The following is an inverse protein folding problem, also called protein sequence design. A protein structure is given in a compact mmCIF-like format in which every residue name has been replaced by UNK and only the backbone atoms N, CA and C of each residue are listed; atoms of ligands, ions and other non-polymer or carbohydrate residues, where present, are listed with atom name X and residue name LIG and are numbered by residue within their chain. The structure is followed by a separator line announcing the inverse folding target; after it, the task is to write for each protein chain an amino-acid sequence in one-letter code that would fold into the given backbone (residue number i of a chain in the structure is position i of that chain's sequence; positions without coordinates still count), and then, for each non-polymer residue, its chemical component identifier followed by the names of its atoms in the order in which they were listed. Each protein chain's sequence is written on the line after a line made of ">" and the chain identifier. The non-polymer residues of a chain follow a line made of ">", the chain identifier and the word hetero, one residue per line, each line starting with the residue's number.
data_IF_085134115412
#
_entry.id   IF_085134115412
#
_cell.length_a   1.000
_cell.length_b   1.000
_cell.length_c   1.000
_cell.angle_alpha   90.00
_cell.angle_beta   90.00
_cell.angle_gamma   90.00
#
_symmetry.space_group_name_H-M   'P 1'
#
loop_
_entity.id
_entity.type
_entity.pdbx_description
1 polymer ?
#
# COMPACT_ATOMS: atom_id res chain seq x y z
N UNK A 1 -9.44 -16.00 -14.89
CA UNK A 1 -8.63 -14.36 -15.48
C UNK A 1 -7.89 -15.18 -16.64
N UNK A 2 -7.40 -14.11 -17.31
CA UNK A 2 -6.97 -14.81 -18.74
C UNK A 2 -5.58 -13.68 -19.03
N UNK A 3 -3.88 -14.14 -19.45
CA UNK A 3 -3.19 -13.15 -19.93
C UNK A 3 -2.63 -13.83 -20.60
N UNK A 4 -2.23 -13.21 -21.89
CA UNK A 4 -2.03 -13.22 -23.07
C UNK A 4 -0.62 -12.27 -23.48
N UNK A 5 0.67 -12.84 -23.52
CA UNK A 5 1.92 -12.09 -23.41
C UNK A 5 3.39 -12.17 -24.18
N UNK A 6 3.34 -11.10 -25.65
CA UNK A 6 4.53 -11.45 -26.74
C UNK A 6 5.70 -11.30 -26.09
N UNK A 7 5.64 -10.72 -24.90
CA UNK A 7 7.12 -10.67 -23.98
C UNK A 7 7.86 -11.51 -23.83
N UNK A 8 9.16 -11.58 -22.93
CA UNK A 8 10.17 -12.41 -22.55
C UNK A 8 9.47 -12.85 -21.08
N UNK A 9 8.00 -12.46 -20.23
CA UNK A 9 7.76 -12.19 -19.03
C UNK A 9 7.44 -14.15 -18.78
N UNK A 10 8.02 -15.07 -18.06
CA UNK A 10 8.09 -16.04 -17.49
C UNK A 10 6.30 -16.87 -17.37
N UNK A 11 5.97 -17.86 -17.25
CA UNK A 11 4.70 -18.33 -16.97
C UNK A 11 4.37 -17.61 -15.27
N UNK A 12 5.53 -17.72 -14.21
CA UNK A 12 5.29 -17.55 -12.95
C UNK A 12 4.97 -16.14 -13.12
N UNK A 13 5.78 -14.84 -13.89
CA UNK A 13 5.28 -13.64 -13.72
C UNK A 13 4.10 -13.69 -14.29
N UNK A 14 3.47 -14.12 -15.38
CA UNK A 14 2.37 -13.79 -15.98
C UNK A 14 1.65 -14.35 -14.80
N UNK A 15 0.98 -15.52 -14.09
CA UNK A 15 0.72 -15.80 -12.81
C UNK A 15 1.04 -14.88 -11.89
N UNK A 16 1.69 -14.16 -11.58
CA UNK A 16 1.84 -13.33 -10.07
C UNK A 16 0.72 -12.14 -10.77
N UNK A 17 1.07 -11.58 -12.21
CA UNK A 17 0.50 -10.54 -12.67
C UNK A 17 -1.49 -10.57 -12.38
N UNK A 18 -1.64 -11.81 -13.05
CA UNK A 18 -2.96 -11.97 -12.65
C UNK A 18 -3.74 -12.34 -11.62
N UNK A 19 -2.77 -12.67 -10.24
CA UNK A 19 -2.85 -12.95 -9.17
C UNK A 19 -3.36 -11.65 -8.44
N UNK A 20 -2.57 -10.55 -8.40
CA UNK A 20 -2.62 -8.74 -8.58
C UNK A 20 -3.82 -8.33 -8.89
N UNK A 21 -4.24 -8.74 -10.64
CA UNK A 21 -5.99 -8.62 -10.79
C UNK A 21 -6.57 -9.30 -10.09
N UNK A 22 -6.69 -10.53 -9.53
CA UNK A 22 -7.22 -11.21 -9.00
C UNK A 22 -7.60 -10.60 -7.63
N UNK A 23 -6.52 -9.89 -7.28
CA UNK A 23 -6.56 -9.28 -5.64
C UNK A 23 -7.39 -8.19 -5.64
N UNK A 24 -7.06 -7.36 -6.67
CA UNK A 24 -7.90 -5.96 -6.81
C UNK A 24 -9.18 -5.98 -7.20
N UNK A 25 -9.81 -6.86 -8.08
CA UNK A 25 -10.66 -7.27 -7.85
C UNK A 25 -11.72 -8.31 -6.41
N UNK A 26 -10.84 -8.99 -5.65
CA UNK A 26 -11.50 -9.56 -4.59
C UNK A 26 -11.77 -7.75 -3.04
N UNK A 27 -10.15 -6.85 -3.62
CA UNK A 27 -10.57 -5.85 -2.95
C UNK A 27 -11.54 -4.84 -3.25
N UNK A 28 -11.89 -4.85 -4.25
CA UNK A 28 -13.70 -3.82 -4.25
C UNK A 28 -15.18 -5.12 -3.75
N UNK A 29 -14.78 -6.43 -4.04
CA UNK A 29 -16.37 -7.34 -3.63
C UNK A 29 -15.91 -8.27 -2.62
N UNK A 30 -14.91 -8.31 -2.17
CA UNK A 30 -14.48 -9.87 -1.06
C UNK A 30 -14.82 -11.02 -2.24
N UNK A 31 -13.65 -11.87 -1.76
CA UNK A 31 -13.78 -13.22 -2.07
C UNK A 31 -15.03 -13.58 -2.12
N UNK A 32 -15.35 -13.98 -0.83
CA UNK A 32 -17.33 -14.64 -0.14
C UNK A 32 -18.22 -13.71 -1.16
N UNK A 33 -18.14 -12.59 -1.50
CA UNK A 33 -19.55 -11.87 -2.75
C UNK A 33 -19.23 -12.53 -3.83
N UNK A 34 -18.08 -12.63 -4.20
CA UNK A 34 -17.36 -13.02 -5.76
C UNK A 34 -17.96 -14.98 -5.87
N UNK A 35 -17.60 -15.42 -4.92
CA UNK A 35 -17.91 -17.01 -4.94
C UNK A 35 -19.46 -16.94 -5.00
N UNK A 36 -20.09 -16.47 -4.21
CA UNK A 36 -21.66 -16.52 -4.06
C UNK A 36 -22.26 -15.98 -5.21
N UNK A 37 -21.79 -15.14 -6.16
CA UNK A 37 -22.22 -14.82 -7.35
C UNK A 37 -22.20 -16.14 -8.41
N UNK A 38 -20.97 -16.41 -8.75
CA UNK A 38 -20.58 -17.30 -9.33
C UNK A 38 -21.54 -19.09 -9.61
N UNK A 39 -21.66 -19.05 -7.50
CA UNK A 39 -22.51 -20.33 -7.51
C UNK A 39 -23.99 -20.17 -7.68
N UNK A 40 -24.65 -18.85 -7.96
CA UNK A 40 -26.36 -18.36 -8.02
C UNK A 40 -26.05 -18.35 -9.90
N UNK A 41 -25.18 -17.62 -10.38
CA UNK A 41 -25.06 -17.31 -11.92
C UNK A 41 -23.82 -17.84 -12.11
N UNK A 42 -23.63 -18.62 -12.80
CA UNK A 42 -22.09 -19.03 -13.31
C UNK A 42 -21.57 -18.44 -14.71
N UNK A 43 -22.37 -17.75 -15.15
CA UNK A 43 -22.85 -16.95 -16.78
C UNK A 43 -22.72 -15.26 -16.33
N UNK A 44 -22.34 -14.78 -15.22
CA UNK A 44 -22.60 -13.72 -14.49
C UNK A 44 -21.71 -12.44 -15.43
N UNK A 45 -21.65 -11.62 -15.64
CA UNK A 45 -20.43 -10.88 -16.32
C UNK A 45 -20.06 -10.11 -14.71
N UNK A 46 -18.93 -10.06 -14.23
CA UNK A 46 -18.46 -9.32 -13.41
C UNK A 46 -18.17 -7.93 -13.49
N UNK A 47 -18.25 -7.77 -14.74
CA UNK A 47 -17.59 -6.19 -15.36
C UNK A 47 -18.80 -5.12 -15.03
N UNK A 48 -19.83 -5.37 -14.70
CA UNK A 48 -21.37 -4.91 -13.99
C UNK A 48 -20.95 -4.34 -12.81
N UNK A 49 -20.26 -4.82 -11.80
CA UNK A 49 -20.01 -4.74 -10.74
C UNK A 49 -18.61 -3.96 -10.28
N UNK A 50 -17.49 -3.99 -11.52
CA UNK A 50 -16.62 -3.49 -11.45
C UNK A 50 -16.50 -2.17 -12.22
N UNK A 51 -17.97 -1.69 -12.54
CA UNK A 51 -18.49 -0.29 -12.90
C UNK A 51 -18.02 0.28 -12.39
N UNK A 52 -17.31 1.80 -12.33
CA UNK A 52 -16.66 2.79 -11.90
C UNK A 52 -15.60 2.93 -10.96
N UNK A 53 -14.98 1.25 -11.05
CA UNK A 53 -13.58 1.12 -10.72
C UNK A 53 -12.46 0.87 -11.47
N UNK A 54 -12.71 0.77 -13.25
CA UNK A 54 -12.05 1.10 -14.32
C UNK A 54 -10.37 1.32 -13.50
N UNK A 55 -10.25 2.44 -13.13
CA UNK A 55 -9.06 3.20 -13.08
C UNK A 55 -8.25 2.31 -12.24
N UNK A 56 -8.90 2.01 -11.28
CA UNK A 56 -8.06 0.87 -10.47
C UNK A 56 -6.86 -0.05 -11.17
N UNK A 57 -7.93 -0.84 -11.61
CA UNK A 57 -7.45 -1.86 -12.52
C UNK A 57 -6.48 -1.20 -13.61
N UNK A 58 -6.83 -0.23 -14.31
CA UNK A 58 -5.86 0.60 -15.21
C UNK A 58 -4.12 0.67 -14.63
N UNK A 59 -4.27 1.58 -13.26
CA UNK A 59 -3.28 1.96 -12.82
C UNK A 59 -2.65 0.75 -12.28
N UNK A 60 -3.06 -0.38 -11.72
CA UNK A 60 -2.36 -0.98 -11.27
C UNK A 60 -1.65 -2.22 -12.50
N UNK A 61 -2.24 -2.36 -13.81
CA UNK A 61 -1.84 -2.71 -14.84
C UNK A 61 -0.55 -1.93 -14.97
N UNK A 62 -0.98 -0.65 -15.37
CA UNK A 62 0.45 0.27 -15.50
C UNK A 62 1.89 0.36 -14.45
N UNK A 63 1.16 0.13 -13.46
CA UNK A 63 2.51 -0.31 -12.29
C UNK A 63 2.77 -1.63 -12.05
N UNK A 64 2.11 -2.62 -12.44
CA UNK A 64 2.42 -4.19 -13.29
C UNK A 64 3.99 -4.13 -13.66
N UNK A 65 3.83 -3.28 -15.24
CA UNK A 65 5.08 -2.91 -15.73
C UNK A 65 6.22 -2.14 -15.99
N UNK A 66 6.03 -1.18 -14.28
CA UNK A 66 7.33 -0.07 -14.47
C UNK A 66 7.26 -0.25 -12.38
N UNK A 67 6.57 -0.85 -11.67
CA UNK A 67 6.95 -0.66 -10.42
C UNK A 67 7.87 -2.43 -10.12
N UNK A 68 8.76 -2.50 -9.79
CA UNK A 68 9.60 -3.41 -9.86
C UNK A 68 9.29 -4.21 -8.23
N UNK A 69 8.44 -3.15 -6.89
CA UNK A 69 7.57 -3.86 -5.85
C UNK A 69 7.22 -4.88 -6.09
N UNK A 70 6.27 -5.09 -7.08
CA UNK A 70 5.25 -5.73 -7.62
C UNK A 70 5.79 -7.05 -7.73
N UNK A 71 6.49 -6.68 -8.65
CA UNK A 71 7.23 -8.01 -9.30
C UNK A 71 8.19 -8.90 -7.96
N UNK A 72 8.88 -8.24 -7.18
CA UNK A 72 9.90 -8.63 -6.15
C UNK A 72 8.63 -8.97 -4.74
N UNK A 73 7.52 -8.29 -4.52
CA UNK A 73 6.67 -8.41 -3.72
C UNK A 73 7.21 -7.76 -2.10
N UNK A 74 7.80 -6.67 -2.70
CA UNK A 74 8.59 -5.60 -1.24
C UNK A 74 7.98 -4.19 -2.06
N UNK A 75 8.00 -3.89 -0.62
CA UNK A 75 7.26 -2.20 -0.68
C UNK A 75 8.60 -1.07 -1.03
N UNK A 76 8.08 -0.29 -1.02
CA UNK A 76 9.53 0.53 -1.23
C UNK A 76 8.92 1.53 -0.05
N UNK A 77 10.40 1.74 0.56
CA UNK A 77 10.24 2.85 1.60
C UNK A 77 10.81 4.19 1.62
N UNK A 78 10.76 5.39 1.87
CA UNK A 78 11.17 6.60 1.95
C UNK A 78 12.22 6.34 2.56
N UNK A 79 13.54 6.60 2.73
CA UNK A 79 15.12 6.63 2.65
C UNK A 79 14.47 8.12 4.26
N UNK A 80 14.88 7.29 5.44
CA UNK A 80 14.73 8.64 6.74
C UNK A 80 16.29 8.11 7.55
N UNK A 81 16.41 9.14 8.42
CA UNK A 81 17.49 9.47 9.13
C UNK A 81 16.24 8.14 10.42
N UNK A 82 16.89 7.65 11.08
CA UNK A 82 16.03 6.44 12.30
C UNK A 82 15.22 7.30 13.19
N UNK A 83 15.80 8.28 13.63
CA UNK A 83 15.29 8.76 15.09
C UNK A 83 13.91 10.02 13.84
N UNK A 84 13.98 10.78 13.01
CA UNK A 84 12.88 11.19 11.86
C UNK A 84 12.00 9.66 11.72
N UNK A 85 12.10 8.81 11.65
CA UNK A 85 11.35 7.41 11.39
C UNK A 85 10.86 7.06 12.80
N UNK A 86 11.38 7.02 13.36
CA UNK A 86 10.50 6.48 15.20
C UNK A 86 10.09 7.51 15.76
N UNK A 87 10.25 9.26 15.37
CA UNK A 87 9.14 10.43 15.91
C UNK A 87 7.75 10.02 14.69
N UNK A 88 7.82 9.76 13.89
CA UNK A 88 6.41 9.51 12.85
C UNK A 88 6.11 8.71 13.56
N UNK A 89 6.43 7.38 13.84
CA UNK A 89 6.03 6.05 14.28
C UNK A 89 5.43 5.98 15.23
N UNK A 90 6.15 7.26 15.97
CA UNK A 90 5.82 7.37 17.67
C UNK A 90 4.42 8.14 17.28
N UNK A 91 4.29 9.34 16.53
CA UNK A 91 3.31 10.31 16.50
C UNK A 91 1.64 9.42 15.89
N UNK A 92 2.05 8.51 15.06
CA UNK A 92 1.07 7.89 14.27
C UNK A 92 0.09 6.84 15.63
N UNK A 93 1.08 6.12 16.39
CA UNK A 93 0.95 5.23 17.48
C UNK A 93 -0.06 6.03 18.57
N UNK A 94 0.50 7.09 18.93
CA UNK A 94 -0.30 7.58 19.94
C UNK A 94 -1.81 8.54 19.27
N UNK A 95 -1.93 8.47 18.05
CA UNK A 95 -3.11 9.08 17.26
C UNK A 95 -4.05 7.74 16.76
N UNK A 96 -3.46 6.26 17.59
CA UNK A 96 -4.94 5.53 17.13
C UNK A 96 -5.68 5.68 17.95
N UNK A 97 -6.88 5.07 17.28
CA UNK A 97 -7.94 5.10 18.00
C UNK A 97 -8.53 3.52 18.24
N UNK A 98 -9.36 3.42 18.85
CA UNK A 98 -10.19 1.97 19.27
C UNK A 98 -10.58 1.03 17.90
N UNK A 99 -11.19 1.92 16.86
CA UNK A 99 -11.86 1.01 15.67
C UNK A 99 -10.13 1.09 14.23
N UNK A 100 -9.57 1.73 14.59
CA UNK A 100 -8.70 1.85 13.67
C UNK A 100 -7.15 0.74 13.76
N UNK A 101 -7.35 -0.11 12.18
CA UNK A 101 -6.61 -1.22 12.74
C UNK A 101 -4.77 -0.72 11.73
N UNK A 102 -4.90 -0.02 11.40
CA UNK A 102 -3.69 0.57 10.50
C UNK A 102 -3.58 2.31 10.40
N UNK A 103 -2.33 2.71 10.55
CA UNK A 103 -1.97 4.03 9.96
C UNK A 103 -1.12 3.84 9.13
N UNK A 104 -0.96 4.19 8.01
CA UNK A 104 0.05 4.20 6.85
C UNK A 104 0.11 5.46 6.45
N UNK A 105 1.75 6.30 6.68
CA UNK A 105 2.28 7.16 5.89
C UNK A 105 2.60 6.97 4.96
N UNK A 106 2.26 7.62 3.72
CA UNK A 106 3.61 7.66 2.50
C UNK A 106 3.43 9.32 1.74
N UNK A 107 4.63 8.93 1.18
CA UNK A 107 5.35 10.26 0.11
C UNK A 107 5.59 10.10 -0.62
N UNK A 108 4.71 10.10 -1.52
CA UNK A 108 5.14 10.28 -3.64
C UNK A 108 5.39 8.75 -3.37
N UNK A 109 3.93 7.71 -2.98
CA UNK A 109 4.03 6.79 -2.95
C UNK A 109 5.39 5.64 -2.75
N UNK A 110 6.39 5.95 -1.55
CA UNK A 110 6.90 5.51 -0.87
C UNK A 110 6.04 4.93 0.66
N UNK A 111 6.74 4.19 1.18
CA UNK A 111 6.25 3.82 2.64
C UNK A 111 7.05 4.90 3.85
N UNK A 112 6.87 5.60 4.45
CA UNK A 112 7.43 6.39 5.61
C UNK A 112 7.12 5.63 6.93
N UNK A 113 5.71 5.23 7.71
CA UNK A 113 5.64 4.16 8.29
C UNK A 113 4.20 3.66 8.14
N UNK A 114 3.97 2.75 9.09
CA UNK A 114 3.24 2.07 9.30
C UNK A 114 3.14 1.94 11.00
N UNK A 115 2.25 1.78 11.25
CA UNK A 115 1.45 1.06 13.16
C UNK A 115 0.39 0.13 12.32
N UNK A 116 0.12 -0.28 13.07
CA UNK A 116 -0.72 -1.36 13.39
C UNK A 116 -1.42 -1.69 15.10
N UNK A 117 -2.43 -1.34 15.08
CA UNK A 117 -2.76 -1.25 16.19
C UNK A 117 -2.81 -3.19 16.85
N UNK A 118 -2.17 -3.00 18.21
CA UNK A 118 -1.82 -5.13 18.77
C UNK A 118 -2.85 -5.52 18.75
N UNK A 119 -3.71 -4.81 19.48
CA UNK A 119 -5.06 -5.56 20.26
C UNK A 119 -6.09 -6.23 19.29
N UNK A 120 -5.86 -5.59 17.82
CA UNK A 120 -7.07 -6.30 17.11
C UNK A 120 -6.50 -7.94 16.12
N UNK A 121 -5.33 -7.51 16.05
CA UNK A 121 -4.90 -8.98 14.98
C UNK A 121 -3.28 -8.77 15.14
N UNK A 122 -3.19 -9.58 16.70
CA UNK A 122 -1.57 -10.27 17.01
C UNK A 122 -1.24 -10.99 16.21
N UNK A 123 -1.56 -11.83 15.30
CA UNK A 123 -0.88 -12.50 14.61
C UNK A 123 -0.67 -12.11 12.66
N UNK A 124 -1.53 -11.28 12.77
CA UNK A 124 -2.01 -10.61 11.34
C UNK A 124 -1.14 -9.46 10.72
N UNK A 125 -0.03 -9.55 10.45
CA UNK A 125 0.56 -8.47 9.14
C UNK A 125 0.06 -7.97 8.30
N UNK A 126 -0.10 -7.15 8.03
CA UNK A 126 -0.36 -6.52 6.24
C UNK A 126 0.71 -6.68 4.97
N UNK A 127 0.15 -7.72 4.54
CA UNK A 127 1.54 -7.69 3.55
C UNK A 127 1.78 -7.06 2.35
N UNK A 128 2.81 -7.12 1.70
CA UNK A 128 2.85 -6.66 0.29
C UNK A 128 1.65 -6.55 -0.37
N UNK A 129 1.13 -7.54 -0.64
CA UNK A 129 0.30 -7.50 -1.90
C UNK A 129 -0.81 -6.36 -1.33
N UNK A 130 -1.19 -6.57 0.15
CA UNK A 130 -2.42 -5.85 0.15
C UNK A 130 -1.98 -4.51 0.30
N UNK A 131 -0.90 -4.20 0.80
CA UNK A 131 -0.41 -3.02 1.10
C UNK A 131 -0.25 -2.11 -0.55
N UNK A 132 0.21 -2.59 -1.44
CA UNK A 132 0.02 -2.47 -3.20
C UNK A 132 -1.29 -2.32 -3.40
N UNK A 133 -2.26 -2.61 -2.97
CA UNK A 133 -3.57 -2.74 -2.98
C UNK A 133 -3.81 -1.22 -2.76
N UNK A 134 -3.89 -1.09 -1.28
CA UNK A 134 -3.80 0.09 -0.65
C UNK A 134 -2.93 1.60 -1.45
N UNK A 135 -1.86 1.47 -1.99
CA UNK A 135 -1.76 2.28 -2.71
C UNK A 135 -1.77 2.49 -4.27
N UNK A 136 -2.75 1.92 -4.61
CA UNK A 136 -3.24 1.67 -5.82
C UNK A 136 -4.64 2.35 -5.59
N UNK A 137 -5.14 1.83 -4.70
CA UNK A 137 -6.51 3.15 -3.89
C UNK A 137 -6.79 4.45 -4.12
N UNK A 138 -5.00 4.82 -3.82
CA UNK A 138 -4.77 6.53 -3.36
C UNK A 138 -4.52 7.35 -4.60
N UNK A 139 -4.45 6.44 -5.82
CA UNK A 139 -4.38 6.78 -7.33
C UNK A 139 -2.67 6.80 -7.12
N UNK A 140 -2.77 5.76 -8.65
CA UNK A 140 -0.67 5.70 -8.34
C UNK A 140 -0.36 6.53 -8.98
N UNK A 141 1.18 6.50 -8.93
CA UNK A 141 2.01 8.07 -9.00
C UNK A 141 1.72 8.83 -10.40
N UNK A 142 1.20 8.23 -11.05
CA UNK A 142 0.73 9.49 -12.15
C UNK A 142 -1.00 10.62 -12.06
N UNK A 143 -1.84 9.79 -10.65
CA UNK A 143 -2.73 10.14 -11.10
C UNK A 143 -3.15 11.73 -9.93
N UNK A 144 -3.67 12.82 -10.45
CA UNK A 144 -3.89 14.11 -10.20
C UNK A 144 -4.24 14.06 -8.76
N UNK A 145 -3.49 14.84 -7.44
CA UNK A 145 -4.14 14.45 -6.12
C UNK A 145 -5.58 14.42 -6.31
N UNK A 146 -6.28 13.62 -5.63
CA UNK A 146 -7.68 13.17 -5.55
C UNK A 146 -7.51 14.98 -4.34
N UNK A 147 -8.14 15.91 -4.93
CA UNK A 147 -8.71 17.31 -3.61
C UNK A 147 -9.75 16.47 -2.74
N UNK A 148 -9.44 16.37 -1.52
CA UNK A 148 -10.41 15.89 -0.57
C UNK A 148 -9.72 14.71 -0.11
N UNK A 149 -10.96 14.42 0.97
CA UNK A 149 -10.97 13.13 1.63
C UNK A 149 -11.73 12.01 1.20
N UNK A 150 -11.17 10.63 1.01
CA UNK A 150 -11.67 9.29 0.84
C UNK A 150 -12.22 8.81 1.72
N UNK A 151 -13.30 8.08 1.72
CA UNK A 151 -14.04 7.07 2.70
C UNK A 151 -14.31 5.88 1.56
N UNK A 152 -13.87 4.78 2.28
CA UNK A 152 -14.31 3.70 0.99
C UNK A 152 -14.18 2.45 1.76
N UNK A 153 -15.54 1.02 1.12
CA UNK A 153 -14.92 -0.15 1.48
C UNK A 153 -13.56 -0.48 1.07
N UNK A 154 -12.62 -1.35 1.82
CA UNK A 154 -11.85 -2.19 0.63
C UNK A 154 -11.30 -3.58 1.41
N UNK A 155 -11.39 -4.74 0.66
CA UNK A 155 -11.15 -5.79 1.49
C UNK A 155 -9.48 -6.11 0.82
N UNK A 156 -9.21 -6.36 2.23
CA UNK A 156 -7.75 -6.72 2.07
C UNK A 156 -7.20 -8.59 1.87
N UNK A 157 -7.26 -8.39 1.08
CA UNK A 157 -7.43 -10.29 0.28
C UNK A 157 -6.27 -11.29 1.27
N UNK A 158 -4.88 -10.77 1.67
CA UNK A 158 -4.25 -11.21 2.16
C UNK A 158 -4.26 -11.34 4.02
N UNK A 159 -4.92 -10.32 3.70
CA UNK A 159 -5.84 -10.60 5.62
C UNK A 159 -6.60 -10.93 6.08
N UNK A 160 -8.09 -10.69 5.45
CA UNK A 160 -9.22 -10.95 5.52
C UNK A 160 -9.73 -11.07 4.09
N UNK A 161 -10.07 -11.89 3.60
CA UNK A 161 -10.65 -12.04 1.88
C UNK A 161 -12.03 -11.64 1.94
N UNK A 162 -12.77 -12.28 3.07
CA UNK A 162 -14.22 -11.92 3.02
C UNK A 162 -14.77 -11.28 4.04
N UNK A 163 -13.51 -10.25 4.35
CA UNK A 163 -14.29 -8.94 5.15
C UNK A 163 -14.27 -7.82 4.18
N UNK A 164 -14.93 -6.80 4.62
CA UNK A 164 -14.51 -5.68 4.50
C UNK A 164 -13.73 -5.00 5.66
N UNK A 165 -12.46 -4.11 5.02
CA UNK A 165 -12.19 -2.51 5.92
C UNK A 165 -12.81 -1.53 5.57
N UNK A 166 -12.47 -0.50 6.15
CA UNK A 166 -13.25 0.92 5.96
C UNK A 166 -12.08 1.53 5.67
N UNK A 167 -11.60 2.09 4.26
CA UNK A 167 -9.99 3.40 4.02
C UNK A 167 -10.69 4.20 3.93
N UNK A 168 -10.07 5.48 5.26
CA UNK A 168 -9.78 6.40 5.01
C UNK A 168 -8.64 7.02 4.07
N UNK A 169 -8.17 7.96 3.25
CA UNK A 169 -7.31 8.13 2.83
C UNK A 169 -7.75 10.08 2.00
N UNK A 170 -6.74 10.35 2.88
CA UNK A 170 -6.34 11.94 2.87
C UNK A 170 -5.03 12.31 2.61
N UNK A 171 -4.95 13.88 1.89
CA UNK A 171 -3.90 14.06 1.99
C UNK A 171 -3.29 15.23 2.95
N UNK A 172 -2.12 15.14 3.58
CA UNK A 172 -2.07 16.08 4.67
C UNK A 172 -1.71 17.26 4.50
N UNK A 173 -1.25 17.80 3.11
CA UNK A 173 -0.64 19.18 3.31
C UNK A 173 -1.77 19.88 1.78
N UNK A 174 -1.42 21.17 1.42
CA UNK A 174 -1.73 21.10 0.08
C UNK A 174 -1.31 20.39 -1.00
N UNK A 175 -2.17 20.86 -2.40
CA UNK A 175 -1.97 19.67 -3.35
C UNK A 175 -0.49 19.91 -3.76
N UNK A 176 0.15 18.64 -3.89
CA UNK A 176 1.59 18.84 -4.56
C UNK A 176 3.02 18.41 -3.57
N UNK A 177 2.46 18.60 -1.95
CA UNK A 177 3.31 18.21 -1.26
C UNK A 177 3.69 16.48 -1.16
N UNK A 178 2.90 15.73 -1.51
CA UNK A 178 3.02 14.34 -2.17
C UNK A 178 2.63 13.42 -0.43
N UNK A 179 2.54 13.81 0.15
CA UNK A 179 2.12 13.84 1.40
C UNK A 179 0.67 12.62 1.59
N UNK A 180 0.66 11.57 2.24
CA UNK A 180 -0.83 10.71 1.83
C UNK A 180 -1.04 9.88 2.91
N UNK A 181 -2.03 10.55 4.09
CA UNK A 181 -2.42 9.68 5.18
C UNK A 181 -3.29 8.42 4.95
N UNK A 182 -3.19 7.30 4.93
CA UNK A 182 -4.11 6.36 5.13
C UNK A 182 -4.48 5.49 6.30
N UNK A 183 -5.70 5.44 6.40
CA UNK A 183 -5.99 5.16 7.94
C UNK A 183 -7.55 3.87 8.32
N UNK A 184 -6.91 2.75 8.37
CA UNK A 184 -7.91 1.29 7.83
C UNK A 184 -8.65 1.22 9.04
N UNK A 185 -10.09 1.03 9.11
CA UNK A 185 -10.97 1.14 10.33
C UNK A 185 -11.71 -0.50 10.24
N UNK A 186 -11.90 -0.86 11.01
CA UNK A 186 -12.93 -2.08 11.11
C UNK A 186 -14.55 -1.88 11.07
N UNK A 187 -15.03 -0.46 11.83
CA UNK A 187 -15.85 -0.14 11.61
C UNK A 187 -16.31 1.23 10.72
N UNK A 188 -17.56 0.68 9.91
CA UNK A 188 -17.99 1.58 9.28
C UNK A 188 -18.13 3.04 9.63
N UNK A 189 -18.69 3.02 10.41
CA UNK A 189 -19.29 4.78 11.13
C UNK A 189 -18.32 5.21 11.49
N UNK A 190 -16.98 4.78 11.49
CA UNK A 190 -16.01 5.66 12.62
C UNK A 190 -15.30 7.15 11.56
N UNK A 191 -15.87 7.25 10.36
CA UNK A 191 -15.55 8.01 9.81
C UNK A 191 -15.09 9.20 10.11
N UNK A 192 -15.97 9.64 11.55
CA UNK A 192 -15.82 10.96 12.32
C UNK A 192 -14.37 11.04 12.68
N UNK A 193 -14.52 9.99 13.45
CA UNK A 193 -13.14 9.34 14.71
C UNK A 193 -11.91 9.31 13.60
N UNK A 194 -11.83 8.61 12.91
CA UNK A 194 -10.42 8.60 11.87
C UNK A 194 -10.21 9.44 11.13
N UNK A 195 -11.41 10.79 10.54
CA UNK A 195 -10.93 12.09 10.32
C UNK A 195 -10.55 12.95 11.75
N UNK A 196 -11.20 12.49 12.73
CA UNK A 196 -10.59 13.64 14.19
C UNK A 196 -8.83 12.87 14.44
N UNK A 197 -8.65 11.63 13.92
CA UNK A 197 -7.43 10.94 14.10
C UNK A 197 -6.18 11.79 12.65
N UNK A 198 -6.93 12.18 11.92
CA UNK A 198 -6.05 12.59 10.72
C UNK A 198 -5.81 14.27 11.64
N UNK A 199 -6.44 14.81 11.95
CA UNK A 199 -6.03 16.33 12.59
C UNK A 199 -5.38 15.83 13.79
N UNK A 200 -5.24 15.03 14.17
CA UNK A 200 -4.48 15.35 15.29
C UNK A 200 -3.06 14.80 14.81
N UNK A 201 -2.67 14.08 14.01
CA UNK A 201 -1.58 13.87 13.35
C UNK A 201 -1.01 15.04 12.61
N UNK A 202 -1.77 15.58 11.57
CA UNK A 202 -1.44 16.64 11.14
C UNK A 202 -0.64 17.66 11.96
N UNK A 203 -1.21 18.43 13.08
CA UNK A 203 -1.17 18.83 13.81
C UNK A 203 0.27 18.57 14.80
N UNK A 204 -0.18 17.14 15.55
CA UNK A 204 1.22 16.59 16.28
C UNK A 204 2.70 16.67 14.68
N UNK A 205 2.32 16.54 13.08
CA UNK A 205 3.86 16.69 12.47
C UNK A 205 3.95 18.18 12.62
N UNK A 206 3.14 18.96 12.27
CA UNK A 206 3.31 20.28 12.36
C UNK A 206 4.27 20.73 13.34
N UNK A 207 3.42 20.64 14.88
CA UNK A 207 3.96 20.67 16.24
C UNK A 207 5.77 20.33 16.60
N UNK A 208 5.79 19.25 15.87
CA UNK A 208 7.42 18.69 16.20
C UNK A 208 8.22 18.85 15.39
N UNK A 209 7.70 19.66 14.48
CA UNK A 209 8.60 19.87 13.08
C UNK A 209 9.27 18.95 12.06
N UNK A 210 8.28 18.02 12.20
CA UNK A 210 8.68 16.24 11.56
C UNK A 210 8.23 17.15 10.05
N UNK A 211 7.48 17.42 9.89
CA UNK A 211 6.80 17.79 8.33
C UNK A 211 8.00 18.39 7.44
N UNK A 212 8.89 19.14 8.39
CA UNK A 212 10.26 19.82 7.56
C UNK A 212 11.24 18.87 6.90
N UNK A 213 11.37 17.83 8.12
CA UNK A 213 12.05 16.91 7.94
C UNK A 213 11.42 15.64 6.51
N UNK A 214 10.59 15.22 6.59
CA UNK A 214 10.09 14.30 5.51
C UNK A 214 9.83 15.63 4.08
N UNK A 215 9.83 16.65 4.39
CA UNK A 215 9.95 17.52 3.04
C UNK A 215 11.44 17.24 2.28
N UNK A 216 12.24 17.41 2.94
CA UNK A 216 13.53 17.62 2.89
C UNK A 216 14.18 15.91 1.93
N UNK A 217 13.37 14.70 2.50
CA UNK A 217 14.29 13.61 2.09
C UNK A 217 13.10 13.32 0.86
N UNK A 218 11.89 14.02 0.82
CA UNK A 218 11.49 14.39 -0.77
C UNK A 218 11.80 14.75 -1.84
N UNK A 219 12.83 16.13 -1.08
CA UNK A 219 13.78 16.44 -2.26
C UNK A 219 15.31 16.06 -2.71
N UNK A 220 15.66 14.83 -1.60
CA UNK A 220 16.50 14.22 -1.83
C UNK A 220 16.67 13.41 -2.96
N UNK A 221 17.42 13.22 -3.94
CA UNK A 221 16.95 12.60 -4.73
C UNK A 221 16.87 11.21 -4.63
N UNK A 222 16.02 10.09 -4.47
CA UNK A 222 16.08 8.65 -4.20
C UNK A 222 17.37 7.65 -5.16
N UNK A 223 17.91 8.75 -5.72
CA UNK A 223 19.45 8.27 -6.36
C UNK A 223 20.20 7.83 -5.19
N UNK A 224 20.75 6.63 -5.25
CA UNK A 224 21.97 6.43 -5.17
C UNK A 224 22.02 6.41 -3.40
N UNK A 225 22.00 5.26 -2.71
CA UNK A 225 22.70 5.19 -1.82
C UNK A 225 24.06 4.63 -1.71
N UNK A 226 24.68 4.93 -3.04
CA UNK A 226 26.18 4.70 -3.42
C UNK A 226 26.98 5.64 -2.59
N UNK A 227 26.15 6.63 -2.06
CA UNK A 227 26.92 7.93 -1.03
C UNK A 227 27.07 7.27 0.41
N UNK A 228 26.12 6.60 0.53
CA UNK A 228 25.87 5.97 2.08
C UNK A 228 27.14 4.76 1.97
N UNK A 229 26.71 4.07 1.10
CA UNK A 229 27.87 2.45 1.13
C UNK A 229 29.17 3.22 0.15
N UNK A 230 29.46 4.06 -0.03
CA UNK A 230 31.23 4.10 -0.45
C UNK A 230 31.31 3.29 -1.84
N UNK A 231 30.58 2.77 -2.37
CA UNK A 231 30.54 1.94 -3.38
C UNK A 231 30.11 2.41 -4.61
N UNK A 232 31.36 3.34 -5.61
CA UNK A 232 30.83 4.45 -6.81
C UNK A 232 30.26 3.49 -7.50
N UNK A 233 30.11 2.24 -8.25
CA UNK A 233 29.50 1.82 -9.02
C UNK A 233 27.86 1.42 -8.85
N UNK A 234 27.69 0.82 -7.54
CA UNK A 234 26.61 0.65 -7.46
C UNK A 234 25.41 1.21 -7.62
N UNK A 235 24.14 1.31 -8.62
CA UNK A 235 23.76 1.69 -9.63
C UNK A 235 21.94 1.80 -8.64
N UNK A 236 21.89 0.39 -8.22
CA UNK A 236 21.13 0.10 -7.15
C UNK A 236 20.66 -0.99 -6.21
N UNK A 237 20.05 -1.22 -5.62
CA UNK A 237 20.25 -2.46 -4.42
C UNK A 237 19.10 -2.47 -3.70
N UNK A 238 18.73 -3.85 -3.35
CA UNK A 238 17.17 -4.40 -2.68
C UNK A 238 17.51 -4.53 -1.09
N UNK A 239 16.72 -3.96 0.23
CA UNK A 239 17.23 -4.21 1.44
C UNK A 239 16.20 -5.92 1.57
N UNK A 240 16.39 -6.71 1.59
CA UNK A 240 15.70 -7.97 2.32
C UNK A 240 15.82 -7.93 3.64
N UNK A 241 14.73 -8.15 4.64
CA UNK A 241 14.91 -7.86 5.95
C UNK A 241 15.20 -9.85 6.53
N UNK A 242 16.44 -10.04 7.18
CA UNK A 242 16.80 -11.33 7.29
C UNK A 242 15.74 -12.26 8.33
N UNK A 243 15.19 -11.62 8.96
CA UNK A 243 14.48 -11.92 9.98
C UNK A 243 12.92 -11.72 9.65
N UNK A 244 12.59 -12.59 8.51
CA UNK A 244 11.31 -12.92 8.64
C UNK A 244 11.22 -14.66 8.45
N UNK A 245 10.53 -15.36 9.50
CA UNK A 245 10.04 -17.02 9.47
C UNK A 245 9.26 -16.90 8.62
N UNK A 246 9.15 -17.22 7.36
CA UNK A 246 8.23 -17.42 6.36
C UNK A 246 9.19 -17.73 5.37
N UNK A 247 9.56 -19.17 5.24
CA UNK A 247 9.94 -19.93 4.24
C UNK A 247 10.61 -19.35 2.97
N UNK A 248 11.42 -19.17 2.88
CA UNK A 248 12.69 -18.71 2.08
C UNK A 248 12.67 -20.15 0.85
N UNK A 249 11.50 -20.33 0.35
CA UNK A 249 11.69 -21.39 -1.11
C UNK A 249 12.53 -20.18 -2.01
N UNK A 250 13.81 -21.05 -1.80
CA UNK A 250 14.83 -20.65 -2.65
C UNK A 250 14.63 -19.87 -4.06
N UNK A 251 14.50 -18.68 -4.52
CA UNK A 251 14.72 -18.10 -5.85
C UNK A 251 15.65 -19.12 -6.36
N UNK A 252 15.11 -20.03 -7.02
CA UNK A 252 16.23 -20.80 -7.92
C UNK A 252 17.11 -20.00 -8.94
N UNK A 253 16.76 -18.41 -9.34
CA UNK A 253 17.59 -17.95 -10.41
C UNK A 253 18.94 -17.52 -9.24
N UNK A 254 19.10 -17.28 -8.32
CA UNK A 254 20.13 -17.23 -8.17
C UNK A 254 21.38 -17.87 -6.91
N UNK A 255 20.80 -18.94 -7.39
CA UNK A 255 21.78 -20.29 -7.15
C UNK A 255 23.02 -20.92 -8.27
N UNK A 256 23.89 -20.14 -8.60
CA UNK A 256 25.16 -20.03 -9.52
C UNK A 256 26.52 -20.04 -8.29
#
# INVERSE_FOLDING_TARGET
>A
LVSVSRGRQSPEQLRRELSFVYWQIVSLLTRATVARIFQRKKNYDLRRLLAGSERLLDNLLGRLETDPGLLLGAVRCLPLAPGLREAVTQLLLRCVTANLVFSILLARGRLVSIVQERALLEEARLGPADLHLLFNLLGGSGAPPQAGEVWTPVCLPGLCPDGYFYAYASSLEAPGAGLRLLLVSTDRGAFYSVAACKRRIEEGLKAQGLLAGLQAALRTPSGTGSSRLSLPDLRHFLYRPLDVAGNPRHLAQYAR
#
